data_IF_541491448034
#
_entry.id   IF_541491448034
#
_cell.length_a   1.000
_cell.length_b   1.000
_cell.length_c   1.000
_cell.angle_alpha   90.00
_cell.angle_beta   90.00
_cell.angle_gamma   90.00
#
_symmetry.space_group_name_H-M   'P 1'
#
loop_
_entity.id
_entity.type
_entity.pdbx_description
1 polymer ?
#
# COMPACT_ATOMS: atom_id res chain seq x y z
N UNK A 1 -15.18 8.33 11.05
CA UNK A 1 -16.05 8.11 10.66
C UNK A 1 -15.42 6.77 10.36
N UNK A 2 -15.88 4.95 10.83
CA UNK A 2 -15.50 3.57 10.82
C UNK A 2 -16.29 2.90 9.46
N UNK A 3 -15.80 2.32 8.60
CA UNK A 3 -16.26 1.44 7.69
C UNK A 3 -15.50 0.16 7.86
N UNK A 4 -16.07 -1.16 7.85
CA UNK A 4 -15.46 -2.54 7.18
C UNK A 4 -16.39 -3.13 6.51
N UNK A 5 -15.03 -3.67 5.13
CA UNK A 5 -15.30 -4.34 4.61
C UNK A 5 -14.71 -5.85 4.59
N UNK A 6 -15.87 -6.81 4.44
CA UNK A 6 -15.20 -8.16 4.46
C UNK A 6 -15.17 -8.56 3.08
N UNK A 7 -13.70 -9.72 3.02
CA UNK A 7 -13.68 -10.21 2.13
C UNK A 7 -13.65 -11.66 1.99
N UNK A 8 -14.18 -12.40 2.96
CA UNK A 8 -14.92 -13.65 2.90
C UNK A 8 -16.39 -13.72 2.83
N UNK A 9 -16.43 -13.14 1.75
CA UNK A 9 -18.30 -13.60 1.29
C UNK A 9 -17.92 -13.62 0.23
N UNK A 10 -19.53 -14.05 -0.46
CA UNK A 10 -19.37 -14.76 -1.82
C UNK A 10 -19.52 -13.27 -2.95
N UNK A 11 -19.78 -12.07 -2.29
CA UNK A 11 -19.63 -11.10 -3.57
C UNK A 11 -18.79 -10.01 -2.33
N UNK A 12 -17.84 -9.56 -3.05
CA UNK A 12 -16.86 -8.83 -2.82
C UNK A 12 -17.60 -7.44 -2.69
N UNK A 13 -17.02 -6.82 -1.73
CA UNK A 13 -17.95 -5.34 -1.26
C UNK A 13 -17.17 -3.72 -2.34
N UNK A 14 -18.13 -3.31 -2.62
CA UNK A 14 -17.76 -1.98 -3.37
C UNK A 14 -16.64 -1.21 -2.14
N UNK A 15 -15.72 -1.20 -2.11
CA UNK A 15 -14.84 -0.11 -1.23
C UNK A 15 -14.49 1.04 -1.93
N UNK A 16 -14.03 2.25 -1.33
CA UNK A 16 -13.06 3.14 -1.76
C UNK A 16 -12.04 2.64 -1.80
N UNK A 17 -10.86 3.09 -3.43
CA UNK A 17 -9.97 2.69 -3.46
C UNK A 17 -8.55 3.91 -3.69
N UNK A 18 -8.25 4.45 -2.62
CA UNK A 18 -7.29 5.42 -2.33
C UNK A 18 -6.11 5.11 -3.40
N UNK A 19 -5.95 6.48 -3.74
CA UNK A 19 -4.64 6.02 -4.79
C UNK A 19 -3.22 7.30 -4.60
N UNK A 20 -2.31 7.17 -5.36
CA UNK A 20 -1.50 8.12 -5.10
C UNK A 20 -1.20 9.11 -3.62
N UNK A 21 -1.40 8.56 -2.47
CA UNK A 21 -1.34 8.99 -1.16
C UNK A 21 -0.15 8.48 -0.50
N UNK A 22 0.57 10.00 -0.10
CA UNK A 22 1.65 9.52 1.11
C UNK A 22 1.31 8.85 1.98
N UNK A 23 1.36 7.98 2.13
CA UNK A 23 2.10 7.33 3.75
C UNK A 23 2.68 8.06 4.64
N UNK A 24 2.09 8.18 6.20
CA UNK A 24 2.72 8.75 6.92
C UNK A 24 3.18 7.79 7.85
N UNK A 25 2.28 7.11 8.13
CA UNK A 25 3.40 5.58 8.82
C UNK A 25 2.48 4.08 8.61
N UNK A 26 3.35 3.07 8.66
CA UNK A 26 3.01 1.90 9.01
C UNK A 26 2.85 1.08 9.91
N UNK A 27 2.53 0.12 10.23
CA UNK A 27 2.92 -0.56 11.85
C UNK A 27 2.16 -2.00 11.23
N UNK A 28 2.73 -3.15 11.68
CA UNK A 28 2.26 -4.45 11.61
C UNK A 28 2.70 -5.19 12.84
N UNK A 29 1.30 -5.75 13.54
CA UNK A 29 1.05 -6.25 14.25
C UNK A 29 0.91 -7.45 14.27
N UNK A 30 0.08 -8.40 14.89
CA UNK A 30 -0.15 -9.71 15.23
C UNK A 30 -1.58 -9.92 14.38
N UNK A 31 -2.07 -9.18 14.46
CA UNK A 31 -3.66 -9.35 13.70
C UNK A 31 -3.46 -8.11 12.51
N UNK A 32 -3.05 -7.07 11.96
CA UNK A 32 -3.59 -5.87 11.18
C UNK A 32 -1.91 -5.73 10.72
N UNK A 33 -2.14 -5.20 9.36
CA UNK A 33 -1.00 -4.29 8.79
C UNK A 33 -1.91 -3.13 8.63
N UNK A 34 -1.42 -1.65 9.05
CA UNK A 34 -2.08 -0.74 9.22
C UNK A 34 -1.28 0.34 8.18
N UNK A 35 -1.96 0.82 7.62
CA UNK A 35 -1.30 1.90 6.72
C UNK A 35 -2.18 3.26 7.34
N UNK A 36 -1.32 4.48 7.81
CA UNK A 36 -1.73 5.83 7.67
C UNK A 36 -1.45 6.66 6.31
N UNK A 37 -3.01 7.23 5.88
CA UNK A 37 -2.77 8.11 4.55
C UNK A 37 -2.80 9.37 5.37
N UNK A 38 -2.33 10.07 4.58
CA UNK A 38 -2.21 11.63 4.64
C UNK A 38 -3.18 12.13 3.20
N UNK A 39 -3.97 13.38 3.14
CA UNK A 39 -4.16 14.08 2.23
C UNK A 39 -3.06 14.89 2.05
N UNK A 40 -2.78 15.36 0.42
CA UNK A 40 -2.13 16.21 0.06
C UNK A 40 -2.76 17.75 -0.22
N UNK A 41 -2.99 18.33 0.76
CA UNK A 41 -3.57 19.78 0.37
C UNK A 41 -3.04 20.71 -0.85
N UNK A 42 -2.55 20.23 -1.45
CA UNK A 42 -2.04 21.09 -2.96
C UNK A 42 -2.26 20.29 -4.24
N UNK A 43 -2.85 18.93 -3.55
CA UNK A 43 -3.40 17.71 -4.93
C UNK A 43 -4.81 18.14 -5.37
N UNK A 44 -5.44 18.62 -5.78
CA UNK A 44 -7.27 18.76 -6.26
C UNK A 44 -7.62 17.32 -6.69
N UNK A 45 -6.84 16.77 -6.93
CA UNK A 45 -7.69 15.42 -7.15
C UNK A 45 -7.22 14.34 -6.19
N UNK A 46 -6.64 14.53 -4.92
CA UNK A 46 -6.71 13.85 -3.81
C UNK A 46 -7.60 12.68 -3.54
N UNK A 47 -7.24 11.65 -3.39
CA UNK A 47 -8.46 10.42 -3.70
C UNK A 47 -9.15 10.34 -2.29
N UNK A 48 -8.76 10.80 -1.28
CA UNK A 48 -8.89 10.75 -0.20
C UNK A 48 -10.63 11.76 -0.28
N UNK A 49 -10.17 12.91 -0.83
CA UNK A 49 -10.79 14.39 -0.76
C UNK A 49 -11.99 13.80 -1.49
N UNK A 50 -11.70 12.93 -2.67
CA UNK A 50 -12.53 12.66 -3.69
C UNK A 50 -13.85 11.81 -3.06
N UNK A 51 -13.62 10.80 -2.33
CA UNK A 51 -14.44 9.76 -1.30
C UNK A 51 -15.06 10.52 -0.33
N UNK A 52 -14.55 10.95 0.32
CA UNK A 52 -15.18 11.59 1.57
C UNK A 52 -14.01 13.28 1.55
N UNK A 53 -15.58 14.21 1.32
CA UNK A 53 -14.97 15.79 1.23
C UNK A 53 -14.79 15.83 2.87
N UNK A 54 -13.96 16.66 2.81
CA UNK A 54 -13.12 17.32 3.89
C UNK A 54 -12.43 16.62 5.54
N UNK A 55 -12.27 15.10 5.09
CA UNK A 55 -11.22 14.28 5.84
C UNK A 55 -9.67 14.52 5.05
N UNK A 56 -9.49 14.61 6.54
CA UNK A 56 -7.87 14.91 6.20
C UNK A 56 -6.65 13.89 6.17
N UNK A 57 -7.43 12.92 6.33
CA UNK A 57 -6.58 11.31 5.88
C UNK A 57 -7.09 10.08 6.30
N UNK A 58 -6.68 9.09 5.78
CA UNK A 58 -7.27 7.95 5.68
C UNK A 58 -6.61 6.74 6.79
N UNK A 59 -7.23 6.24 7.90
CA UNK A 59 -6.39 4.63 8.42
C UNK A 59 -7.21 3.25 7.67
N UNK A 60 -6.39 2.96 7.16
CA UNK A 60 -6.90 1.20 6.36
C UNK A 60 -5.97 0.24 7.69
N UNK A 61 -6.82 -0.94 8.16
CA UNK A 61 -6.37 -1.80 8.21
C UNK A 61 -6.60 -2.92 7.98
N UNK A 62 -5.98 -3.77 7.60
CA UNK A 62 -6.35 -5.26 6.96
C UNK A 62 -5.87 -5.98 8.16
N UNK A 63 -6.89 -6.48 8.28
CA UNK A 63 -7.00 -8.20 8.66
C UNK A 63 -6.46 -9.24 8.91
N UNK A 64 -4.85 -9.95 9.41
CA UNK A 64 -4.38 -10.65 8.81
C UNK A 64 -3.46 -11.24 9.85
N UNK A 65 -3.69 -12.55 9.52
CA UNK A 65 -2.42 -13.54 10.91
C UNK A 65 -1.21 -13.26 10.21
N UNK A 66 -0.48 -12.83 10.21
CA UNK A 66 0.75 -12.75 9.14
C UNK A 66 1.16 -13.20 8.34
N UNK A 67 -0.47 -13.52 7.66
CA UNK A 67 0.20 -14.31 6.38
C UNK A 67 0.49 -13.22 5.35
N UNK A 68 1.63 -12.79 5.00
CA UNK A 68 1.70 -11.89 4.11
C UNK A 68 3.05 -11.80 3.43
N UNK A 69 3.04 -12.00 2.44
CA UNK A 69 4.59 -11.59 1.48
C UNK A 69 4.49 -10.14 0.88
N UNK A 70 6.02 -9.54 1.48
CA UNK A 70 6.43 -8.41 0.95
C UNK A 70 7.66 -8.60 0.14
N UNK A 71 7.57 -7.78 -1.18
CA UNK A 71 8.48 -7.66 -2.36
C UNK A 71 8.65 -6.43 -2.97
N UNK A 72 10.10 -6.01 -3.41
CA UNK A 72 10.59 -5.01 -3.79
C UNK A 72 11.04 -5.35 -5.91
N UNK A 73 10.39 -4.33 -6.23
CA UNK A 73 10.84 -4.68 -7.89
C UNK A 73 12.16 -4.06 -7.79
N UNK A 74 13.36 -4.28 -8.28
CA UNK A 74 14.43 -4.17 -8.48
C UNK A 74 15.01 -4.59 -9.92
N UNK A 75 15.60 -3.14 -10.25
CA UNK A 75 16.54 -3.52 -11.71
C UNK A 75 17.54 -3.70 -11.88
N UNK A 76 18.04 -4.49 -12.18
CA UNK A 76 19.72 -4.91 -12.60
C UNK A 76 20.63 -3.71 -12.93
N UNK A 77 21.39 -3.11 -12.01
CA UNK A 77 22.27 -2.10 -12.87
C UNK A 77 23.14 -2.91 -13.34
N UNK A 78 23.32 -2.48 -14.61
CA UNK A 78 24.86 -3.04 -15.42
C UNK A 78 25.84 -1.92 -15.44
N UNK A 79 26.77 -2.31 -15.98
CA UNK A 79 27.76 -0.85 -16.65
C UNK A 79 27.36 -0.47 -17.77
N UNK A 80 27.21 0.84 -17.81
CA UNK A 80 27.07 1.48 -18.97
C UNK A 80 27.55 0.37 -20.71
N UNK A 81 28.27 -0.08 -20.73
CA UNK A 81 28.73 -0.90 -21.70
C UNK A 81 28.00 -2.05 -22.11
N UNK A 82 27.37 -2.42 -21.09
CA UNK A 82 26.78 -4.00 -21.65
C UNK A 82 24.94 -3.75 -21.12
N UNK A 83 24.52 -2.17 -21.30
CA UNK A 83 23.49 -1.83 -21.08
C UNK A 83 22.93 -1.63 -22.79
N UNK A 84 23.82 -1.76 -23.50
CA UNK A 84 23.29 -2.13 -25.03
C UNK A 84 23.43 -3.37 -25.51
N UNK A 85 23.84 -4.43 -24.93
CA UNK A 85 24.05 -5.85 -25.81
C UNK A 85 23.14 -6.65 -24.72
N UNK A 86 22.43 -5.85 -23.21
CA UNK A 86 21.61 -7.15 -22.28
C UNK A 86 20.35 -6.37 -22.24
N UNK A 87 19.09 -6.62 -22.38
CA UNK A 87 18.09 -6.03 -21.43
C UNK A 87 18.58 -5.81 -20.29
N UNK A 88 17.78 -4.61 -19.51
CA UNK A 88 17.87 -4.92 -17.88
C UNK A 88 16.66 -5.96 -17.50
N UNK A 89 17.43 -7.08 -16.48
CA UNK A 89 16.35 -8.02 -15.66
C UNK A 89 15.86 -7.50 -14.74
N UNK A 90 14.74 -7.69 -14.70
CA UNK A 90 13.52 -7.31 -13.46
C UNK A 90 13.02 -8.80 -12.50
N UNK A 91 13.90 -8.01 -11.02
CA UNK A 91 13.87 -9.48 -10.24
C UNK A 91 13.51 -8.64 -8.90
N UNK A 92 12.65 -9.37 -8.21
CA UNK A 92 12.22 -9.39 -6.90
C UNK A 92 12.77 -9.75 -5.83
N UNK A 93 12.79 -8.95 -4.98
CA UNK A 93 13.77 -9.20 -3.96
C UNK A 93 12.64 -8.95 -2.16
N UNK A 94 12.69 -9.72 -1.66
CA UNK A 94 12.12 -9.62 -0.51
C UNK A 94 12.46 -8.22 0.03
N UNK A 95 11.45 -7.98 0.76
CA UNK A 95 11.64 -6.99 1.96
C UNK A 95 11.31 -7.06 3.43
N UNK A 96 11.96 -7.14 4.34
CA UNK A 96 11.26 -7.22 5.56
C UNK A 96 9.86 -6.03 6.05
N UNK A 97 9.17 -6.51 7.21
CA UNK A 97 8.51 -5.37 7.68
C UNK A 97 9.20 -4.42 8.36
N UNK A 98 10.20 -4.15 8.72
CA UNK A 98 11.29 -3.27 9.53
C UNK A 98 11.78 -1.99 8.32
N UNK A 99 11.84 -2.58 7.65
CA UNK A 99 12.59 -1.82 6.26
C UNK A 99 11.10 -1.26 5.97
N UNK A 100 9.73 -1.79 5.64
CA UNK A 100 8.84 -0.84 5.31
C UNK A 100 8.36 0.03 5.64
N UNK A 101 8.12 -0.38 7.65
CA UNK A 101 7.84 0.79 8.68
C UNK A 101 8.98 1.85 9.00
N UNK A 102 10.29 1.66 8.46
CA UNK A 102 11.53 2.60 8.59
C UNK A 102 11.14 3.37 6.97
N UNK A 103 10.95 3.06 6.21
CA UNK A 103 11.13 3.65 4.87
C UNK A 103 9.16 4.97 5.35
N UNK A 104 8.01 4.22 5.48
CA UNK A 104 6.86 4.80 6.10
C UNK A 104 7.56 5.95 6.96
N UNK A 105 8.11 6.21 7.95
CA UNK A 105 9.03 6.80 8.78
C UNK A 105 9.39 8.12 8.41
N UNK A 106 10.28 8.36 6.69
CA UNK A 106 10.74 9.25 6.04
C UNK A 106 9.68 9.93 5.61
N UNK A 107 8.43 10.71 5.81
CA UNK A 107 7.83 11.58 5.00
C UNK A 107 7.79 11.91 3.79
N UNK A 108 7.36 11.44 2.97
CA UNK A 108 7.27 11.55 1.31
C UNK A 108 8.28 10.42 0.76
N UNK A 109 8.65 9.60 1.38
CA UNK A 109 9.88 8.47 1.18
C UNK A 109 8.48 7.20 0.55
N UNK A 110 7.02 7.44 0.47
CA UNK A 110 6.69 6.22 0.53
C UNK A 110 5.13 6.87 0.32
N UNK A 111 4.66 6.16 -0.93
CA UNK A 111 3.25 6.26 -1.34
C UNK A 111 2.41 5.17 -1.46
N UNK A 112 1.51 5.21 -0.99
CA UNK A 112 0.25 4.60 -1.72
C UNK A 112 -0.38 4.57 -3.36
N UNK A 113 0.25 3.21 -4.04
CA UNK A 113 -0.61 3.93 -5.35
C UNK A 113 -1.84 3.41 -5.37
N UNK A 114 -2.35 2.17 -4.89
CA UNK A 114 -3.33 1.40 -5.07
C UNK A 114 -3.76 -0.22 -3.80
N UNK A 115 -4.72 -0.35 -4.13
CA UNK A 115 -4.42 -1.92 -3.97
C UNK A 115 -5.22 -2.64 -4.74
N UNK A 116 -5.51 -4.21 -4.24
CA UNK A 116 -6.21 -5.04 -5.16
C UNK A 116 -7.08 -5.75 -4.49
N UNK A 117 -8.51 -5.80 -4.28
CA UNK A 117 -9.01 -7.27 -3.05
C UNK A 117 -10.18 -8.11 -4.04
N UNK A 118 -9.40 -9.47 -3.42
CA UNK A 118 -10.07 -10.54 -3.85
C UNK A 118 -10.71 -11.34 -2.80
N UNK A 119 -10.89 -12.85 -3.00
CA UNK A 119 -11.84 -13.59 -2.08
C UNK A 119 -10.79 -13.70 -0.72
N UNK A 120 -10.96 -13.30 0.18
CA UNK A 120 -9.59 -13.31 1.46
C UNK A 120 -8.26 -13.14 0.90
N UNK A 121 -8.25 -12.16 0.15
CA UNK A 121 -7.22 -11.74 -0.56
C UNK A 121 -6.90 -10.08 -0.91
N UNK A 122 -5.62 -9.57 -0.60
CA UNK A 122 -5.51 -8.32 -0.90
C UNK A 122 -3.83 -8.27 -1.59
N UNK A 123 -3.89 -7.24 -2.47
CA UNK A 123 -2.55 -6.92 -3.47
C UNK A 123 -2.49 -5.30 -2.55
N UNK A 124 -1.83 -4.91 -2.02
CA UNK A 124 -1.15 -3.23 -2.03
C UNK A 124 -0.28 -2.84 -2.97
N UNK A 125 -0.08 -1.80 -3.92
CA UNK A 125 1.21 -1.59 -4.48
C UNK A 125 1.53 -0.34 -3.64
N UNK A 126 2.76 0.12 -3.44
CA UNK A 126 3.48 1.11 -2.80
C UNK A 126 4.59 1.33 -3.80
N UNK A 127 4.85 2.67 -3.55
CA UNK A 127 5.90 3.08 -4.37
C UNK A 127 7.51 3.72 -3.71
N UNK A 128 8.08 3.51 -3.43
CA UNK A 128 9.71 4.02 -2.93
C UNK A 128 10.50 4.11 -4.06
N UNK A 129 10.69 4.97 -4.77
CA UNK A 129 11.94 4.94 -5.77
C UNK A 129 11.63 3.73 -6.59
N UNK A 130 11.26 2.71 -6.45
CA UNK A 130 10.98 1.33 -7.01
C UNK A 130 9.32 0.79 -6.29
N UNK A 131 8.57 0.13 -7.09
CA UNK A 131 7.11 -0.65 -6.59
C UNK A 131 7.68 -1.35 -5.62
N UNK A 132 6.53 -1.24 -4.07
CA UNK A 132 6.52 -2.36 -3.06
C UNK A 132 5.09 -3.15 -3.54
N UNK A 133 4.94 -4.86 -3.64
CA UNK A 133 4.07 -5.10 -3.29
C UNK A 133 3.77 -5.80 -2.44
N UNK A 134 2.74 -5.52 -1.60
CA UNK A 134 2.32 -6.32 -0.47
C UNK A 134 0.63 -7.34 -0.66
N UNK A 135 1.65 -8.59 -0.45
CA UNK A 135 0.14 -9.37 -0.78
C UNK A 135 -0.09 -10.03 0.58
N UNK A 136 -1.64 -9.91 1.15
CA UNK A 136 -1.29 -10.34 1.91
C UNK A 136 -3.05 -11.84 1.92
N UNK A 137 -3.10 -12.16 2.74
CA UNK A 137 -4.39 -13.01 3.20
C UNK A 137 -5.13 -12.03 4.25
N UNK A 138 -6.44 -11.81 4.05
CA UNK A 138 -7.51 -10.95 4.71
C UNK A 138 -8.48 -11.00 4.81
N UNK A 139 -9.35 -11.20 5.76
CA UNK A 139 -10.59 -11.66 5.42
C UNK A 139 -11.53 -10.70 5.64
N UNK A 140 -10.89 -9.38 6.38
CA UNK A 140 -11.56 -7.72 6.41
C UNK A 140 -11.20 -6.74 6.57
N UNK A 141 -11.52 -5.43 5.86
CA UNK A 141 -10.46 -4.07 6.07
C UNK A 141 -11.33 -3.08 6.57
N UNK A 142 -10.63 -2.58 7.57
CA UNK A 142 -11.46 -1.09 8.03
C UNK A 142 -11.15 0.18 7.40
N UNK A 143 -11.63 0.79 7.30
CA UNK A 143 -11.36 2.39 7.28
C UNK A 143 -11.90 3.30 8.18
N UNK A 144 -11.19 4.05 8.47
CA UNK A 144 -10.99 5.26 9.75
C UNK A 144 -10.95 6.41 8.36
N UNK A 145 -11.74 7.41 8.97
CA UNK A 145 -11.84 8.58 7.98
C UNK A 145 -11.70 9.75 8.82
N UNK A 146 -10.43 10.48 9.11
CA UNK A 146 -9.92 11.55 9.57
C UNK A 146 -10.25 12.84 9.33
N UNK A 147 -10.80 13.56 10.27
CA UNK A 147 -11.59 15.22 9.63
C UNK A 147 -11.22 16.11 10.86
#
# INVERSE_FOLDING_TARGET
MKETYYLNKDTLPVMPVPHDNIISNITVDDEFVTFILETDPKDKDDSIQYYKPGAKGLIIRYHTERDYLIYQHRKTRRPRILCKLFRPRIHYVDVDENKLEALARDKYSLDYIEHFVGYNTVIVNLYAKSSIYLRMQADYVEYEWLF
#
